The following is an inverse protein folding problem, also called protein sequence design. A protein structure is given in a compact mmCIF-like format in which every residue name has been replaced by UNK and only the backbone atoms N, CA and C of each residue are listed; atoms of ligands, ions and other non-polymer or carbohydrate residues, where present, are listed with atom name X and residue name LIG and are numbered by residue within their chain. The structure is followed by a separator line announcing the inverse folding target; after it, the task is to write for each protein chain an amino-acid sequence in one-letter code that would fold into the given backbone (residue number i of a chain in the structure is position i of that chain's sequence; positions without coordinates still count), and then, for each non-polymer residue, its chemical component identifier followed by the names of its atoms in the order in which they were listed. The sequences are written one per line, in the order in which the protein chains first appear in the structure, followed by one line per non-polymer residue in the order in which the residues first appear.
data_IF_532280675392
#
_entry.id   IF_532280675392
#
_cell.length_a   1.000
_cell.length_b   1.000
_cell.length_c   1.000
_cell.angle_alpha   90.00
_cell.angle_beta   90.00
_cell.angle_gamma   90.00
#
_symmetry.space_group_name_H-M   'P 1'
#
loop_
_entity.id
_entity.type
_entity.pdbx_description
1 polymer ?
#
# COMPACT_ATOMS: atom_id res chain seq x y z
N UNK A 1 -6.54 -6.82 15.08
CA UNK A 1 -5.56 -5.73 15.43
C UNK A 1 -6.98 -4.38 15.39
N UNK A 2 -7.17 -3.95 16.16
CA UNK A 2 -7.92 -2.69 16.40
C UNK A 2 -8.04 -1.11 16.58
N UNK A 3 -8.35 -0.14 16.12
CA UNK A 3 -8.03 1.09 16.37
C UNK A 3 -8.69 1.70 17.71
N UNK A 4 -7.75 1.96 18.80
CA UNK A 4 -7.76 2.44 19.75
C UNK A 4 -7.86 1.44 21.11
N UNK A 5 -7.77 -0.12 20.79
CA UNK A 5 -7.19 -1.25 21.53
C UNK A 5 -5.85 -0.27 22.43
N UNK A 6 -5.75 -0.87 23.57
CA UNK A 6 -4.07 -0.89 23.97
C UNK A 6 -2.80 -1.62 22.96
N UNK A 7 -1.95 -1.26 23.17
CA UNK A 7 -0.71 -1.83 22.67
C UNK A 7 0.23 -2.38 23.02
N UNK A 8 -0.20 -3.76 23.53
CA UNK A 8 0.19 -5.13 24.04
C UNK A 8 1.40 -5.77 23.48
N UNK A 9 1.27 -5.80 21.80
CA UNK A 9 2.29 -6.47 20.93
C UNK A 9 2.20 -5.72 19.64
N UNK A 10 3.28 -6.53 18.78
CA UNK A 10 3.67 -6.38 17.74
C UNK A 10 3.85 -7.46 16.73
N UNK A 11 3.22 -7.17 15.46
CA UNK A 11 3.07 -8.22 14.56
C UNK A 11 4.21 -8.23 13.63
N UNK A 12 4.93 -9.22 12.96
CA UNK A 12 5.70 -9.25 11.67
C UNK A 12 5.24 -10.10 10.76
N UNK A 13 4.76 -9.18 10.09
CA UNK A 13 3.84 -10.05 8.77
C UNK A 13 4.98 -11.36 7.89
N UNK A 14 4.60 -12.50 7.81
CA UNK A 14 5.65 -13.71 7.48
C UNK A 14 5.10 -13.80 5.72
N UNK A 15 3.94 -13.68 5.71
CA UNK A 15 3.19 -13.85 4.28
C UNK A 15 1.76 -13.19 4.30
N UNK A 16 1.20 -13.02 2.90
CA UNK A 16 0.14 -12.50 3.13
C UNK A 16 0.18 -10.80 3.02
N UNK A 17 -1.10 -10.38 3.10
CA UNK A 17 -1.42 -8.60 2.87
C UNK A 17 -2.83 -8.58 4.28
N UNK A 18 -2.23 -7.04 4.77
CA UNK A 18 -3.28 -6.49 5.21
C UNK A 18 -3.28 -5.22 4.95
N UNK A 19 -5.10 -4.91 5.07
CA UNK A 19 -5.41 -3.87 5.22
C UNK A 19 -5.19 -3.13 6.61
N UNK A 20 -4.85 -1.84 6.49
CA UNK A 20 -4.76 -0.90 7.20
C UNK A 20 -5.49 0.11 6.97
N UNK A 21 -6.50 0.42 8.29
CA UNK A 21 -7.93 0.88 8.29
C UNK A 21 -7.67 1.97 9.50
N UNK A 22 -8.16 3.20 9.50
CA UNK A 22 -8.48 4.04 10.73
C UNK A 22 -10.20 4.26 10.39
N UNK A 23 -10.81 4.55 11.32
CA UNK A 23 -11.64 5.26 11.52
C UNK A 23 -11.84 6.64 12.11
N UNK A 24 -12.31 7.50 11.15
CA UNK A 24 -12.54 8.95 11.21
C UNK A 24 -13.43 9.30 12.20
N UNK A 25 -13.52 10.44 12.22
CA UNK A 25 -14.60 11.17 13.21
C UNK A 25 -16.03 11.06 12.96
N UNK A 26 -16.01 10.38 11.51
CA UNK A 26 -17.32 10.83 11.36
C UNK A 26 -17.88 9.27 11.59
N UNK A 27 -17.00 8.43 11.95
CA UNK A 27 -17.58 6.70 12.02
C UNK A 27 -17.40 5.92 10.73
N UNK A 28 -16.46 6.67 9.56
CA UNK A 28 -16.34 5.71 8.27
C UNK A 28 -14.87 5.44 8.67
N UNK A 29 -15.16 3.86 7.75
CA UNK A 29 -13.81 3.38 7.97
C UNK A 29 -12.97 3.72 6.58
N UNK A 30 -11.42 4.00 6.69
CA UNK A 30 -10.69 4.60 5.93
C UNK A 30 -9.53 3.65 5.76
N UNK A 31 -9.42 3.61 4.49
CA UNK A 31 -8.25 2.73 3.96
C UNK A 31 -6.77 3.63 3.85
N UNK A 32 -6.10 3.05 4.61
CA UNK A 32 -5.02 4.21 5.23
C UNK A 32 -3.61 3.85 4.07
N UNK A 33 -3.58 2.56 3.52
CA UNK A 33 -2.65 1.44 2.80
C UNK A 33 -2.50 0.23 3.56
N UNK A 34 -1.65 -0.40 2.30
CA UNK A 34 -1.81 -1.78 2.43
C UNK A 34 0.02 -2.27 3.12
N UNK A 35 -0.23 -3.50 3.40
CA UNK A 35 0.70 -3.64 4.43
C UNK A 35 1.25 -5.07 4.20
N UNK A 36 2.85 -5.87 3.57
CA UNK A 36 3.07 -6.76 3.17
C UNK A 36 4.15 -7.70 4.12
N UNK A 37 4.81 -8.49 3.75
CA UNK A 37 5.69 -9.60 4.17
C UNK A 37 6.90 -8.57 4.51
N UNK A 38 7.29 -8.64 5.91
CA UNK A 38 8.90 -8.36 6.23
C UNK A 38 8.19 -6.87 7.19
N UNK A 39 6.78 -6.94 7.27
CA UNK A 39 6.86 -4.96 7.49
C UNK A 39 6.07 -5.64 8.80
N UNK A 40 6.43 -4.42 10.33
CA UNK A 40 6.09 -4.54 11.78
C UNK A 40 4.52 -3.91 11.48
N UNK A 41 3.40 -4.30 12.43
CA UNK A 41 2.33 -3.65 12.32
C UNK A 41 1.96 -3.46 14.27
N UNK A 42 1.78 -2.16 14.76
CA UNK A 42 1.40 -2.25 15.53
C UNK A 42 2.75 -1.69 16.67
N UNK A 43 4.32 -1.35 16.00
CA UNK A 43 5.23 -0.85 16.36
C UNK A 43 5.04 0.54 17.53
N UNK A 44 4.39 1.49 17.03
CA UNK A 44 3.67 2.68 17.49
C UNK A 44 3.37 2.81 18.98
N UNK A 45 2.03 1.90 19.13
CA UNK A 45 1.44 1.90 20.62
C UNK A 45 2.52 0.99 21.59
N UNK A 46 3.50 0.01 20.83
CA UNK A 46 4.51 -0.50 21.71
C UNK A 46 5.40 0.50 22.10
N UNK A 47 5.81 1.70 21.75
CA UNK A 47 7.00 2.46 21.98
C UNK A 47 6.94 3.95 22.67
N UNK A 48 5.25 4.14 22.10
CA UNK A 48 5.00 5.74 22.42
C UNK A 48 3.69 5.00 23.67
N UNK A 49 3.59 4.03 24.08
CA UNK A 49 2.14 3.84 24.88
C UNK A 49 0.73 4.12 24.48
N UNK A 50 0.71 5.04 23.29
CA UNK A 50 -0.47 5.27 22.90
C UNK A 50 -1.17 4.30 22.59
N UNK A 51 -2.22 4.46 22.34
CA UNK A 51 -3.77 3.46 21.63
C UNK A 51 -2.95 3.10 20.63
N UNK A 52 -4.02 2.31 19.86
CA UNK A 52 -3.59 1.48 18.14
C UNK A 52 -4.07 3.11 17.63
N UNK A 53 -3.25 2.98 16.47
CA UNK A 53 -3.92 4.37 15.97
C UNK A 53 -4.67 4.30 14.36
N UNK A 54 -4.54 2.66 14.27
CA UNK A 54 -5.43 1.95 13.16
C UNK A 54 -5.76 0.79 13.57
N UNK A 55 -6.69 0.25 12.76
CA UNK A 55 -7.04 -1.27 12.67
C UNK A 55 -6.22 -1.66 11.63
N UNK A 56 -6.31 -3.21 12.28
CA UNK A 56 -5.46 -4.11 10.99
C UNK A 56 -6.42 -5.23 10.03
N UNK A 57 -6.45 -5.60 9.45
CA UNK A 57 -7.66 -6.11 8.75
C UNK A 57 -6.87 -7.57 7.34
N UNK A 58 -7.00 -8.40 7.81
CA UNK A 58 -6.45 -9.59 6.68
C UNK A 58 -6.89 -9.11 5.52
N UNK A 59 -5.87 -9.54 4.87
CA UNK A 59 -6.53 -8.90 3.28
C UNK A 59 -6.37 -10.30 2.65
N UNK A 60 -6.94 -11.52 3.04
CA UNK A 60 -6.68 -12.97 1.99
C UNK A 60 -6.00 -13.62 3.42
N UNK A 61 -5.63 -15.06 3.07
CA UNK A 61 -4.76 -15.56 4.04
C UNK A 61 -3.40 -14.52 4.63
N UNK A 62 -3.01 -14.68 5.72
CA UNK A 62 -2.01 -13.61 5.93
C UNK A 62 -1.13 -14.93 7.54
N UNK A 63 -0.06 -15.30 7.39
CA UNK A 63 0.71 -15.89 8.22
C UNK A 63 1.41 -14.32 9.22
N UNK A 64 1.38 -14.08 10.30
CA UNK A 64 2.35 -12.96 11.43
C UNK A 64 2.72 -13.58 12.58
N UNK A 65 3.86 -13.35 12.57
CA UNK A 65 4.63 -13.50 14.43
C UNK A 65 4.08 -12.41 15.14
N UNK A 66 3.38 -13.11 16.48
CA UNK A 66 3.33 -12.27 17.41
C UNK A 66 4.36 -11.98 18.06
N UNK A 67 4.83 -10.67 18.76
CA UNK A 67 5.76 -10.64 19.67
C UNK A 67 5.29 -9.60 20.58
N UNK A 68 5.41 -10.04 22.31
CA UNK A 68 4.75 -9.49 23.36
C UNK A 68 5.64 -8.07 23.01
N UNK A 69 4.63 -6.76 23.58
CA UNK A 69 5.63 -5.26 23.73
C UNK A 69 6.61 -5.13 24.56
N UNK A 70 7.06 -5.88 25.72
CA UNK A 70 7.97 -6.41 26.49
C UNK A 70 8.67 -6.85 26.32
N UNK A 71 8.70 -8.16 25.61
CA UNK A 71 10.06 -9.14 24.24
C UNK A 71 10.52 -8.30 22.94
N UNK A 72 9.90 -7.13 22.38
CA UNK A 72 9.72 -6.46 21.84
C UNK A 72 10.58 -5.03 22.03
N UNK A 73 10.34 -4.62 23.06
CA UNK A 73 11.41 -3.17 23.34
C UNK A 73 12.89 -3.68 24.32
N UNK A 74 13.05 -5.13 24.56
CA UNK A 74 13.98 -5.94 24.76
C UNK A 74 14.53 -6.20 23.49
N UNK A 75 14.21 -6.78 23.12
CA UNK A 75 14.65 -6.82 21.28
C UNK A 75 15.36 -5.53 20.90
N UNK A 76 14.64 -4.34 21.00
CA UNK A 76 15.19 -3.11 20.41
C UNK A 76 16.79 -2.64 21.05
N UNK A 77 16.47 -2.49 22.21
CA UNK A 77 17.13 -2.96 23.72
C UNK A 77 18.76 -3.24 23.05
N UNK A 78 18.23 -4.91 22.94
CA UNK A 78 19.48 -5.80 23.00
C UNK A 78 19.97 -5.51 21.89
N UNK A 79 19.43 -5.12 20.52
CA UNK A 79 19.63 -4.64 18.82
C UNK A 79 19.10 -3.92 18.67
N UNK A 80 20.60 -3.32 18.25
CA UNK A 80 20.38 -1.53 17.93
C UNK A 80 19.69 -1.52 16.43
N UNK A 81 20.19 -2.49 15.46
CA UNK A 81 20.06 -2.94 14.22
C UNK A 81 18.61 -3.22 14.09
N UNK A 82 17.54 -3.60 14.89
CA UNK A 82 16.41 -4.04 15.16
C UNK A 82 15.70 -2.57 15.24
N UNK A 83 16.11 -1.99 16.36
CA UNK A 83 15.34 -0.24 16.52
C UNK A 83 15.92 0.83 15.04
N UNK A 84 17.28 0.46 14.53
CA UNK A 84 17.04 1.48 13.60
C UNK A 84 16.43 0.72 12.17
N UNK A 85 16.01 -0.30 12.36
CA UNK A 85 15.16 -0.72 10.76
C UNK A 85 13.54 -0.21 11.97
N UNK A 86 13.05 -0.35 12.91
CA UNK A 86 11.79 0.11 13.36
C UNK A 86 11.90 1.56 12.82
N UNK A 87 12.45 2.83 13.01
CA UNK A 87 13.07 3.85 13.02
C UNK A 87 12.70 3.78 11.13
N UNK A 88 13.85 3.52 10.56
CA UNK A 88 13.26 3.26 8.93
C UNK A 88 12.10 3.47 8.86
N UNK A 89 10.98 1.92 9.00
CA UNK A 89 9.93 2.18 8.75
C UNK A 89 8.86 2.87 8.80
N UNK A 90 9.19 3.09 10.03
CA UNK A 90 8.43 4.21 10.41
C UNK A 90 8.45 6.23 9.63
N UNK A 91 9.67 5.91 9.30
CA UNK A 91 10.20 7.15 8.78
C UNK A 91 9.89 6.74 7.44
N UNK A 92 9.69 5.57 6.73
CA UNK A 92 9.34 6.08 5.25
C UNK A 92 7.64 5.96 5.44
N UNK A 93 6.60 5.70 6.08
CA UNK A 93 5.49 5.72 6.24
C UNK A 93 5.45 7.18 6.48
N UNK A 94 6.50 7.51 7.03
CA UNK A 94 6.07 9.53 7.73
C UNK A 94 5.93 10.26 6.31
N UNK A 95 7.29 9.96 5.84
CA UNK A 95 7.36 10.31 4.24
C UNK A 95 6.45 10.04 2.65
N UNK A 96 5.57 8.83 3.40
CA UNK A 96 4.67 8.41 2.44
C UNK A 96 3.38 9.38 2.99
N UNK A 97 3.21 9.40 3.98
CA UNK A 97 2.06 10.19 4.08
C UNK A 97 2.15 11.49 3.98
N UNK A 98 3.47 12.47 3.87
CA UNK A 98 3.99 13.66 3.27
C UNK A 98 3.35 14.20 2.35
N UNK A 99 4.21 13.24 1.51
CA UNK A 99 3.86 13.26 -0.20
C UNK A 99 2.35 13.00 -0.55
N UNK A 100 1.54 12.40 0.26
CA UNK A 100 0.45 11.60 -0.40
C UNK A 100 -0.81 13.36 -0.08
N UNK A 101 -0.25 14.21 1.04
CA UNK A 101 -0.42 15.39 1.32
C UNK A 101 -0.38 16.22 0.44
N UNK A 102 0.87 16.78 0.50
CA UNK A 102 1.51 17.15 -0.73
C UNK A 102 0.84 17.15 -1.99
N UNK A 103 0.45 15.73 -2.84
CA UNK A 103 -0.27 15.73 -4.07
C UNK A 103 -1.25 15.66 -3.96
N UNK A 104 -2.27 16.25 -2.87
CA UNK A 104 -3.57 16.90 -2.65
C UNK A 104 -3.73 18.00 -2.61
N UNK A 105 -2.89 19.06 -2.87
CA UNK A 105 -2.83 20.15 -3.28
C UNK A 105 -2.11 20.48 -4.88
N UNK A 106 -0.99 19.65 -5.36
CA UNK A 106 -0.10 20.01 -6.44
C UNK A 106 -0.71 18.80 -7.69
N UNK A 107 -1.48 18.06 -6.93
CA UNK A 107 -1.94 17.41 -8.39
C UNK A 107 -3.26 16.73 -8.49
N UNK A 108 -3.42 16.62 -9.52
CA UNK A 108 -5.17 16.51 -9.99
C UNK A 108 -5.34 14.96 -9.69
N UNK A 109 -6.63 14.32 -9.77
CA UNK A 109 -7.02 12.67 -9.15
C UNK A 109 -6.20 11.94 -9.98
N UNK A 110 -6.11 11.77 -11.79
CA UNK A 110 -5.57 10.71 -12.39
C UNK A 110 -4.01 10.91 -11.84
N UNK A 111 -3.76 11.66 -11.72
CA UNK A 111 -1.98 11.36 -11.43
C UNK A 111 -1.89 10.68 -9.84
N UNK A 112 -2.86 11.15 -8.68
CA UNK A 112 -2.71 10.60 -7.63
C UNK A 112 -3.56 9.07 -7.96
N UNK A 113 -4.52 8.45 -8.29
CA UNK A 113 -4.96 7.46 -9.12
C UNK A 113 -3.93 6.44 -9.51
N UNK A 114 -3.58 7.00 -10.20
CA UNK A 114 -2.18 6.20 -11.11
C UNK A 114 -0.95 5.85 -10.42
N UNK A 115 -0.71 6.94 -9.51
CA UNK A 115 0.48 6.05 -8.35
C UNK A 115 -0.22 5.58 -7.39
N UNK A 116 -1.37 5.51 -7.08
CA UNK A 116 -1.49 4.74 -5.79
C UNK A 116 -1.55 3.35 -6.61
N UNK A 117 -2.04 2.84 -8.06
CA UNK A 117 -1.42 1.99 -9.33
C UNK A 117 -0.32 1.08 -8.94
N UNK A 118 0.80 1.66 -9.02
CA UNK A 118 2.04 1.83 -9.40
C UNK A 118 2.35 1.70 -7.81
N UNK A 119 2.44 2.19 -6.65
CA UNK A 119 2.78 1.32 -5.46
C UNK A 119 1.43 0.82 -4.88
N UNK A 120 0.20 0.07 -5.33
CA UNK A 120 0.17 -1.18 -5.00
C UNK A 120 0.57 -2.42 -5.98
N UNK A 121 0.87 -2.22 -7.06
CA UNK A 121 1.62 -3.22 -7.97
C UNK A 121 3.00 -3.68 -7.57
N UNK A 122 3.51 -2.75 -7.13
CA UNK A 122 5.04 -3.26 -6.02
C UNK A 122 4.80 -4.07 -5.14
N UNK A 123 3.60 -3.62 -4.27
CA UNK A 123 2.87 -4.57 -3.21
C UNK A 123 2.53 -5.82 -3.78
N UNK A 124 2.04 -6.00 -4.60
CA UNK A 124 1.10 -7.17 -5.24
C UNK A 124 1.60 -8.18 -6.53
N UNK A 125 3.07 -7.43 -6.92
CA UNK A 125 3.90 -7.99 -7.66
C UNK A 125 4.58 -9.42 -7.22
N UNK A 126 4.60 -10.66 -7.45
CA UNK A 126 4.83 -11.72 -7.11
C UNK A 126 6.21 -12.18 -7.83
N UNK A 127 7.25 -12.77 -7.39
CA UNK A 127 8.53 -13.12 -8.00
C UNK A 127 7.78 -14.11 -9.14
N UNK A 128 8.37 -13.58 -10.12
CA UNK A 128 8.19 -14.08 -11.57
C UNK A 128 7.07 -13.60 -12.65
N UNK A 129 6.22 -12.86 -11.84
CA UNK A 129 4.57 -12.25 -12.48
C UNK A 129 4.82 -11.25 -13.12
N UNK A 130 6.05 -10.19 -13.34
CA UNK A 130 5.73 -9.05 -13.71
C UNK A 130 5.87 -9.29 -15.08
N UNK A 131 5.99 -10.29 -16.05
CA UNK A 131 5.90 -10.39 -17.65
C UNK A 131 4.14 -10.59 -17.81
N UNK A 132 3.90 -10.96 -16.85
CA UNK A 132 1.90 -11.30 -17.38
C UNK A 132 1.13 -10.45 -16.90
N UNK A 133 1.44 -8.86 -16.34
CA UNK A 133 0.67 -8.05 -15.58
C UNK A 133 0.80 -8.30 -13.97
N UNK A 134 0.04 -7.50 -13.23
CA UNK A 134 -0.16 -7.98 -11.86
C UNK A 134 -2.07 -7.90 -11.81
N UNK A 135 -2.38 -8.59 -10.92
CA UNK A 135 -3.96 -8.30 -10.35
C UNK A 135 -3.42 -7.68 -9.03
N UNK A 136 -4.35 -6.41 -8.77
CA UNK A 136 -4.94 -5.59 -7.70
C UNK A 136 -5.79 -5.81 -6.93
N UNK A 137 -6.28 -6.74 -5.78
CA UNK A 137 -7.48 -6.76 -5.36
C UNK A 137 -7.76 -6.21 -4.45
N UNK A 138 -8.34 -5.05 -5.09
CA UNK A 138 -8.73 -3.68 -4.14
C UNK A 138 -9.72 -3.01 -5.25
N UNK A 139 -11.30 -3.16 -4.52
CA UNK A 139 -12.11 -1.97 -5.40
C UNK A 139 -11.97 -0.94 -5.72
N UNK A 140 -12.98 -0.25 -6.60
CA UNK A 140 -12.71 0.99 -6.58
C UNK A 140 -13.02 2.09 -5.68
N UNK A 141 -13.65 1.61 -4.58
CA UNK A 141 -13.84 2.50 -3.73
C UNK A 141 -12.29 2.52 -2.82
N UNK A 142 -12.29 1.34 -2.22
CA UNK A 142 -10.77 1.13 -1.63
C UNK A 142 -9.39 2.26 -2.65
N UNK A 143 -9.25 2.38 -3.85
CA UNK A 143 -8.64 2.85 -4.76
C UNK A 143 -8.60 4.36 -4.58
N UNK A 144 -10.28 4.75 -4.45
CA UNK A 144 -10.61 6.12 -4.36
C UNK A 144 -9.94 6.82 -3.20
N UNK A 145 -10.13 5.58 -2.16
CA UNK A 145 -9.82 6.09 -0.44
C UNK A 145 -8.15 7.05 -0.65
N UNK A 146 -7.86 5.20 -0.81
CA UNK A 146 -5.94 5.27 -1.10
C UNK A 146 -5.17 6.83 -1.79
N UNK A 147 -6.58 6.64 -2.96
CA UNK A 147 -5.63 7.97 -3.46
C UNK A 147 -6.63 9.66 -2.95
N UNK A 148 -7.10 9.63 -2.53
CA UNK A 148 -8.09 10.61 -1.47
C UNK A 148 -8.38 11.35 -2.27
N UNK A 149 -9.58 11.05 -3.13
CA UNK A 149 -10.48 11.07 -4.48
C UNK A 149 -11.54 10.78 -3.76
N UNK A 150 -12.86 11.47 -4.50
CA UNK A 150 -14.31 10.86 -4.59
C UNK A 150 -14.24 9.64 -4.99
N UNK A 151 -15.09 8.68 -5.09
CA UNK A 151 -15.43 7.51 -5.96
C UNK A 151 -15.58 7.86 -7.38
N UNK A 152 -17.11 8.74 -7.50
CA UNK A 152 -17.11 9.68 -8.87
C UNK A 152 -15.67 9.82 -9.49
N UNK A 153 -14.89 10.63 -9.38
CA UNK A 153 -13.45 11.08 -9.56
C UNK A 153 -12.70 10.19 -10.17
N UNK A 154 -12.39 8.84 -8.78
CA UNK A 154 -11.84 7.58 -9.03
C UNK A 154 -11.63 7.10 -10.22
N UNK A 155 -13.38 6.83 -10.40
CA UNK A 155 -14.15 5.71 -11.51
C UNK A 155 -13.31 6.83 -12.82
N UNK A 156 -13.66 7.92 -13.22
CA UNK A 156 -13.63 9.02 -14.27
C UNK A 156 -12.10 8.67 -14.82
N UNK A 157 -11.11 8.33 -13.43
CA UNK A 157 -9.62 8.65 -13.68
C UNK A 157 -9.51 7.12 -14.21
N UNK A 158 -10.07 5.98 -13.61
CA UNK A 158 -9.81 4.47 -14.13
C UNK A 158 -10.63 4.09 -15.26
N UNK A 159 -11.36 5.06 -15.79
CA UNK A 159 -11.85 5.00 -17.10
C UNK A 159 -11.36 5.32 -18.27
N UNK A 160 -10.02 6.32 -18.06
CA UNK A 160 -9.45 6.69 -18.60
C UNK A 160 -8.66 6.18 -18.75
N UNK A 161 -7.89 5.77 -17.93
CA UNK A 161 -6.35 4.56 -17.67
C UNK A 161 -7.33 3.04 -19.07
N UNK A 162 -8.41 2.61 -18.67
CA UNK A 162 -9.02 1.73 -19.61
C UNK A 162 -9.04 1.85 -21.09
N UNK A 163 -9.47 3.13 -21.44
CA UNK A 163 -9.17 3.47 -22.79
C UNK A 163 -8.38 3.85 -23.42
N UNK A 164 -7.06 3.82 -22.28
CA UNK A 164 -5.41 4.02 -22.97
C UNK A 164 -4.93 2.26 -22.75
N UNK A 165 -6.16 1.47 -22.46
CA UNK A 165 -5.12 -0.26 -22.34
C UNK A 165 -4.37 -0.37 -21.43
N UNK A 166 -4.17 0.64 -20.37
CA UNK A 166 -3.18 0.62 -19.07
C UNK A 166 -3.93 -0.17 -17.79
N UNK A 167 -5.25 -0.18 -17.57
CA UNK A 167 -6.12 -0.96 -16.63
C UNK A 167 -7.36 -1.92 -16.95
N UNK A 168 -7.51 -2.98 -16.71
CA UNK A 168 -8.71 -3.68 -16.66
C UNK A 168 -9.56 -3.76 -15.73
N UNK A 169 -10.70 -3.58 -14.88
CA UNK A 169 -11.27 -3.29 -13.89
C UNK A 169 -12.50 -4.41 -13.66
N UNK A 170 -12.32 -4.79 -12.59
CA UNK A 170 -13.28 -6.52 -12.73
C UNK A 170 -13.94 -6.06 -11.14
N UNK A 171 -14.54 -7.47 -11.13
CA UNK A 171 -15.42 -6.56 -9.48
C UNK A 171 -14.45 -7.26 -8.34
N UNK A 172 -14.46 -5.85 -7.69
CA UNK A 172 -13.39 -6.24 -6.44
C UNK A 172 -11.79 -6.28 -6.83
N UNK A 173 -11.57 -6.33 -7.70
CA UNK A 173 -9.82 -6.01 -8.67
C UNK A 173 -9.88 -5.17 -9.65
N UNK A 174 -8.22 -4.52 -9.87
CA UNK A 174 -8.02 -3.94 -11.00
C UNK A 174 -6.50 -4.60 -11.57
N UNK A 175 -6.45 -5.11 -12.83
CA UNK A 175 -5.65 -5.52 -13.26
C UNK A 175 -4.96 -4.61 -14.06
N UNK A 176 -3.58 -4.72 -14.43
CA UNK A 176 -2.56 -4.25 -14.72
C UNK A 176 -1.69 -4.77 -15.43
N UNK A 177 -2.39 -4.68 -17.13
CA UNK A 177 -1.62 -5.61 -17.96
C UNK A 177 -0.14 -5.27 -18.40
N UNK A 178 0.43 -4.19 -18.20
CA UNK A 178 1.77 -3.87 -18.38
C UNK A 178 1.98 -2.73 -17.27
N UNK A 179 3.34 -3.19 -16.60
CA UNK A 179 3.33 -2.27 -15.17
C UNK A 179 4.36 -1.25 -15.75
N UNK A 180 5.56 -1.21 -16.75
CA UNK A 180 6.34 -0.22 -17.38
C UNK A 180 5.93 1.08 -18.32
N UNK A 181 4.37 0.79 -18.72
CA UNK A 181 3.53 1.62 -19.51
C UNK A 181 2.75 1.95 -18.12
N UNK A 182 2.50 1.72 -17.27
CA UNK A 182 1.50 2.42 -16.38
C UNK A 182 2.62 3.60 -15.10
N UNK A 183 4.05 2.90 -14.86
CA UNK A 183 5.15 3.46 -14.15
C UNK A 183 5.30 4.81 -15.16
N UNK A 184 5.43 4.58 -16.24
CA UNK A 184 6.22 5.67 -16.94
C UNK A 184 4.68 6.64 -17.75
N UNK A 185 3.47 6.59 -17.05
CA UNK A 185 2.31 7.46 -16.90
C UNK A 185 2.58 8.30 -15.77
N UNK A 186 2.79 7.94 -15.09
CA UNK A 186 2.94 8.29 -13.25
C UNK A 186 3.94 9.56 -13.47
N UNK A 187 5.11 9.40 -14.24
CA UNK A 187 6.11 10.36 -13.90
C UNK A 187 7.06 10.00 -13.15
N UNK A 188 7.11 8.83 -12.09
CA UNK A 188 7.61 8.29 -11.16
C UNK A 188 9.29 8.07 -11.62
N UNK A 189 10.02 8.58 -11.52
CA UNK A 189 11.35 7.84 -11.84
C UNK A 189 12.29 7.06 -11.19
N UNK A 190 11.14 6.72 -10.20
CA UNK A 190 11.67 5.62 -9.59
C UNK A 190 10.97 4.17 -9.22
N UNK A 191 11.32 3.95 -9.97
CA UNK A 191 11.04 2.13 -10.52
C UNK A 191 11.78 1.11 -9.75
N UNK A 192 12.64 0.77 -8.85
CA UNK A 192 13.70 0.16 -8.48
C UNK A 192 13.17 -0.83 -9.25
N UNK A 193 13.77 -1.37 -10.18
CA UNK A 193 13.80 -3.16 -10.75
C UNK A 193 12.26 -3.22 -10.97
N UNK A 194 11.62 -2.67 -11.65
CA UNK A 194 10.92 -2.90 -12.79
C UNK A 194 11.10 -3.08 -14.46
N UNK A 195 12.46 -3.33 -14.78
CA UNK A 195 13.12 -3.46 -16.17
C UNK A 195 12.36 -4.24 -16.74
N UNK A 196 11.35 -3.65 -18.09
CA UNK A 196 11.08 -4.40 -19.14
C UNK A 196 9.58 -4.96 -19.64
N UNK A 197 9.51 -4.02 -20.58
CA UNK A 197 8.35 -4.63 -21.59
C UNK A 197 8.73 -5.47 -22.38
N UNK A 198 8.80 -6.85 -21.51
CA UNK A 198 9.36 -7.83 -22.22
C UNK A 198 8.06 -8.71 -23.42
N UNK A 199 9.12 -8.58 -24.56
CA UNK A 199 8.29 -8.27 -26.17
C UNK A 199 7.34 -9.26 -26.22
N UNK A 200 5.86 -9.39 -25.36
CA UNK A 200 5.20 -10.15 -25.70
C UNK A 200 3.74 -8.79 -26.32
N UNK A 201 3.76 -8.80 -27.62
CA UNK A 201 2.36 -8.31 -27.94
C UNK A 201 1.53 -7.94 -27.87
N UNK A 202 1.13 -7.21 -26.42
CA UNK A 202 0.61 -6.03 -25.87
C UNK A 202 0.90 -4.57 -24.95
N UNK A 203 1.96 -4.32 -25.64
CA UNK A 203 2.11 -3.11 -25.48
C UNK A 203 1.59 -2.05 -25.89
N UNK A 204 0.47 -1.50 -25.44
CA UNK A 204 0.06 -0.27 -26.29
C UNK A 204 0.49 0.91 -26.83
N UNK A 205 1.69 1.19 -26.63
CA UNK A 205 2.46 2.33 -27.36
C UNK A 205 3.21 1.36 -28.54
N UNK A 206 2.66 0.62 -29.49
CA UNK A 206 3.52 -0.21 -30.63
C UNK A 206 2.52 -0.04 -31.47
#
# INVERSE_FOLDING_TARGET
MRQGDPGDCVWVLRSGRVKVVARDGSGHDRLLGIRGKGELLGEMSCVDDGPRSASVVAHGAVEATKITKTRFVGIMDERPAVAREVVRQVSQRLRDAERKQSELTSENVDTRVTRVLVDLVAEFVDEGSAARGVSVPLGQEELAQLAAASHVSAQRALRRLRTRKLVVTGYGRVEVPCVACLVALSGLNHAKDVTGCGGHGVCPQR
#
